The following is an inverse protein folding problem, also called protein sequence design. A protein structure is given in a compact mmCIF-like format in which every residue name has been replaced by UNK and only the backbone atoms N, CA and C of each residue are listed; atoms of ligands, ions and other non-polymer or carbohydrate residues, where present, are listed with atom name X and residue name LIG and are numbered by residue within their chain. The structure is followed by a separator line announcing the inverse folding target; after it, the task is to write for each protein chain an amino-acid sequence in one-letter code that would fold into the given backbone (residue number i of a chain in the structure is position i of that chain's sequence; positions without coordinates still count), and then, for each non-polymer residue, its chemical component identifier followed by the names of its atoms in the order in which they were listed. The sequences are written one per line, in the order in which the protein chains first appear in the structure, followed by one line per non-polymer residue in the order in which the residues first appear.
data_IF_516808653704
#
_entry.id   IF_516808653704
#
_cell.length_a   1.000
_cell.length_b   1.000
_cell.length_c   1.000
_cell.angle_alpha   90.00
_cell.angle_beta   90.00
_cell.angle_gamma   90.00
#
_symmetry.space_group_name_H-M   'P 1'
#
loop_
_entity.id
_entity.type
_entity.pdbx_description
1 polymer ?
#
# COMPACT_ATOMS: atom_id res chain seq x y z
N UNK A 1 0.61 4.79 17.39
CA UNK A 1 1.63 3.81 16.87
C UNK A 1 2.69 4.37 15.98
N UNK A 2 3.48 4.35 16.08
CA UNK A 2 4.57 4.97 15.30
C UNK A 2 5.34 3.63 14.25
N UNK A 3 5.54 3.94 12.83
CA UNK A 3 5.77 3.38 11.56
C UNK A 3 7.62 2.41 12.37
N UNK A 4 7.96 3.75 13.03
CA UNK A 4 9.57 2.74 13.50
C UNK A 4 9.49 1.27 14.14
N UNK A 5 8.17 1.49 15.24
CA UNK A 5 7.92 -0.28 15.82
C UNK A 5 7.73 -0.98 15.07
N UNK A 6 7.47 -0.75 13.94
CA UNK A 6 6.29 -2.09 13.07
C UNK A 6 7.53 -2.26 11.94
N UNK A 7 8.70 -1.37 12.09
CA UNK A 7 9.65 -1.17 11.36
C UNK A 7 11.14 -2.31 11.95
N UNK A 8 10.99 -2.10 12.93
CA UNK A 8 11.70 -2.99 13.99
C UNK A 8 11.61 -4.13 14.46
N UNK A 9 9.77 -4.25 13.92
CA UNK A 9 9.17 -5.63 14.40
C UNK A 9 9.98 -6.65 13.57
N UNK A 10 9.96 -7.94 14.28
CA UNK A 10 10.76 -9.37 13.23
C UNK A 10 9.29 -9.63 12.65
N UNK A 11 9.50 -10.04 11.74
CA UNK A 11 8.52 -10.46 10.48
C UNK A 11 8.49 -11.85 11.81
N UNK A 12 6.80 -12.55 11.62
CA UNK A 12 6.15 -13.73 12.14
C UNK A 12 6.01 -13.20 13.77
N UNK A 13 6.75 -12.03 14.48
CA UNK A 13 6.12 -11.84 15.73
C UNK A 13 4.60 -11.71 15.85
N UNK A 14 3.36 -11.86 14.95
CA UNK A 14 2.01 -12.06 14.88
C UNK A 14 2.12 -13.49 14.75
N UNK A 15 0.85 -14.46 15.56
CA UNK A 15 1.09 -15.44 15.26
C UNK A 15 -0.60 -15.62 14.08
N UNK A 16 -0.13 -15.58 13.06
CA UNK A 16 -1.33 -15.66 11.69
C UNK A 16 -2.01 -16.68 11.91
N UNK A 17 -3.12 -17.61 11.46
CA UNK A 17 -3.35 -18.31 10.88
C UNK A 17 -3.53 -17.85 9.21
N UNK A 18 -2.40 -18.10 8.20
CA UNK A 18 -2.48 -18.31 6.98
C UNK A 18 -2.93 -19.07 6.15
N UNK A 19 -3.33 -20.15 6.84
CA UNK A 19 -4.22 -21.15 5.88
C UNK A 19 -5.41 -20.73 5.97
N UNK A 20 -5.92 -20.32 6.91
CA UNK A 20 -7.66 -19.60 7.41
C UNK A 20 -7.68 -18.92 6.33
N UNK A 21 -6.68 -17.42 6.26
CA UNK A 21 -7.24 -16.48 5.22
C UNK A 21 -6.79 -16.94 3.59
N UNK A 22 -6.20 -17.53 3.50
CA UNK A 22 -5.81 -17.92 2.10
C UNK A 22 -6.94 -18.66 1.62
N UNK A 23 -7.60 -19.62 2.46
CA UNK A 23 -8.90 -20.59 2.18
C UNK A 23 -9.76 -19.24 2.19
N UNK A 24 -10.20 -18.35 2.66
CA UNK A 24 -10.89 -17.08 2.86
C UNK A 24 -10.65 -16.46 1.33
N UNK A 25 -9.29 -16.21 0.73
CA UNK A 25 -9.33 -15.98 -0.27
C UNK A 25 -9.91 -16.63 -1.91
N UNK A 26 -8.99 -17.60 -1.38
CA UNK A 26 -9.12 -18.38 -2.88
C UNK A 26 -7.46 -18.97 -3.33
N UNK A 27 -7.01 -18.38 -2.96
CA UNK A 27 -5.23 -18.60 -3.25
C UNK A 27 -4.44 -18.07 -1.69
N UNK A 28 -3.27 -18.68 -2.55
CA UNK A 28 -2.14 -18.58 -1.63
C UNK A 28 -1.04 -17.07 -1.32
N UNK A 29 -1.18 -16.85 0.01
CA UNK A 29 -0.71 -15.28 -0.09
C UNK A 29 1.17 -15.53 -0.36
N UNK A 30 1.30 -14.47 -0.27
CA UNK A 30 3.26 -14.33 -1.29
C UNK A 30 3.82 -14.15 0.34
N UNK A 31 5.25 -14.78 0.90
CA UNK A 31 5.69 -14.68 1.51
C UNK A 31 5.78 -13.22 2.20
N UNK A 32 5.94 -12.09 1.12
CA UNK A 32 6.18 -10.62 1.41
C UNK A 32 5.35 -9.89 2.02
N UNK A 33 3.83 -10.47 1.74
CA UNK A 33 2.96 -9.81 2.34
C UNK A 33 2.73 -10.21 4.10
N UNK A 34 2.88 -11.76 4.15
CA UNK A 34 3.04 -12.32 5.42
C UNK A 34 4.43 -11.84 6.50
N UNK A 35 5.28 -11.52 5.90
CA UNK A 35 6.41 -10.30 6.55
C UNK A 35 5.63 -9.41 6.72
N UNK A 36 5.24 -8.74 5.66
CA UNK A 36 4.86 -7.22 6.34
C UNK A 36 3.55 -7.33 7.34
N UNK A 37 2.87 -8.33 7.44
CA UNK A 37 1.62 -8.05 8.19
C UNK A 37 1.45 -8.97 9.49
N UNK A 38 2.20 -9.70 9.55
CA UNK A 38 2.91 -10.40 10.76
C UNK A 38 4.11 -9.64 11.78
N UNK A 39 4.37 -8.57 11.48
CA UNK A 39 5.18 -8.01 12.33
C UNK A 39 4.24 -6.95 13.63
N UNK A 40 3.04 -6.52 13.49
CA UNK A 40 2.96 -6.07 14.92
C UNK A 40 1.34 -5.29 14.70
N UNK A 41 -0.02 -5.07 15.02
CA UNK A 41 -1.09 -4.43 14.99
C UNK A 41 -0.91 -2.96 15.27
N UNK A 42 -1.81 -2.44 14.98
CA UNK A 42 -1.82 -0.82 15.17
C UNK A 42 -3.68 -0.69 15.11
N UNK A 43 -3.68 0.07 16.16
CA UNK A 43 -5.18 0.65 16.18
C UNK A 43 -5.33 2.04 15.74
N UNK A 44 -6.16 1.39 14.05
CA UNK A 44 -6.46 2.49 13.48
C UNK A 44 -4.85 2.75 11.83
N UNK A 45 -5.07 3.96 11.67
CA UNK A 45 -4.11 3.77 10.32
C UNK A 45 -2.93 4.77 10.90
N UNK A 46 -1.76 4.27 10.43
CA UNK A 46 -0.42 4.89 10.22
C UNK A 46 0.07 5.46 9.42
N UNK A 47 0.16 6.92 9.86
CA UNK A 47 0.27 8.42 9.33
C UNK A 47 1.68 8.30 9.24
N UNK A 48 2.05 9.26 8.21
CA UNK A 48 3.87 9.76 8.39
C UNK A 48 4.04 10.03 6.87
N UNK A 49 5.79 10.05 6.60
CA UNK A 49 6.43 10.52 5.99
C UNK A 49 7.39 8.98 5.11
N UNK A 50 7.25 9.55 3.74
CA UNK A 50 8.04 8.02 2.65
C UNK A 50 9.37 9.03 2.29
N UNK A 51 9.95 8.77 1.50
CA UNK A 51 11.16 8.59 0.92
C UNK A 51 10.79 8.00 -0.22
N UNK A 52 10.10 8.49 -1.11
CA UNK A 52 9.39 7.81 -2.24
C UNK A 52 8.58 8.77 -2.55
N UNK A 53 8.92 9.18 -4.15
CA UNK A 53 7.68 10.25 -5.30
C UNK A 53 7.63 9.03 -6.11
N UNK A 54 6.34 9.03 -6.62
CA UNK A 54 6.25 8.06 -8.20
C UNK A 54 6.80 9.15 -9.22
N UNK A 55 7.59 7.98 -10.01
CA UNK A 55 8.32 8.82 -10.68
C UNK A 55 7.72 9.74 -11.88
N UNK A 56 6.38 8.92 -11.99
CA UNK A 56 5.41 10.00 -12.86
C UNK A 56 5.02 11.09 -12.74
N UNK A 57 4.62 11.51 -11.57
CA UNK A 57 4.55 12.57 -10.99
C UNK A 57 5.97 13.54 -10.78
N UNK A 58 6.88 13.16 -10.55
CA UNK A 58 8.23 14.01 -10.44
C UNK A 58 8.37 14.52 -11.90
N UNK A 59 7.72 14.09 -12.75
CA UNK A 59 8.42 14.16 -13.93
C UNK A 59 7.32 15.63 -14.82
N UNK A 60 5.93 14.95 -14.49
CA UNK A 60 4.59 16.25 -14.54
C UNK A 60 5.42 17.57 -13.59
N UNK A 61 5.66 17.39 -12.65
CA UNK A 61 6.35 18.94 -11.94
C UNK A 61 7.21 19.21 -12.65
N UNK A 62 7.72 18.73 -13.51
CA UNK A 62 9.67 19.82 -13.68
C UNK A 62 8.60 20.59 -14.58
N UNK A 63 7.90 19.81 -15.45
CA UNK A 63 7.02 20.77 -16.20
C UNK A 63 5.95 21.72 -15.93
N UNK A 64 5.23 21.54 -15.00
CA UNK A 64 4.50 22.31 -14.54
C UNK A 64 4.60 23.31 -13.33
N UNK A 65 4.29 24.66 -13.97
CA UNK A 65 5.08 25.90 -13.08
C UNK A 65 4.14 26.33 -11.88
N UNK A 66 3.29 25.68 -12.19
CA UNK A 66 2.18 25.62 -10.61
C UNK A 66 2.51 24.83 -9.58
N UNK A 67 2.63 24.83 -8.39
CA UNK A 67 2.85 24.18 -7.33
C UNK A 67 2.16 22.63 -7.18
N UNK A 68 1.80 22.22 -7.88
CA UNK A 68 1.23 21.11 -7.99
C UNK A 68 1.78 20.12 -6.72
N UNK A 69 3.15 20.29 -6.00
CA UNK A 69 3.53 19.09 -5.32
C UNK A 69 3.42 20.22 -3.94
N UNK A 70 2.18 20.74 -3.56
CA UNK A 70 2.24 21.55 -2.02
C UNK A 70 2.14 20.17 -1.38
N UNK A 71 1.09 18.93 -1.68
CA UNK A 71 1.12 17.85 -0.52
C UNK A 71 2.67 17.13 -0.34
N UNK A 72 3.24 17.35 -0.97
CA UNK A 72 4.77 16.55 -0.88
C UNK A 72 5.88 17.98 0.00
N UNK A 73 5.11 18.88 0.24
CA UNK A 73 5.76 19.98 0.61
C UNK A 73 7.02 20.85 -0.37
N UNK A 74 6.56 20.43 -1.48
CA UNK A 74 7.91 21.04 -2.48
C UNK A 74 8.96 19.77 -3.29
N UNK A 75 8.77 18.83 -1.85
CA UNK A 75 10.35 17.39 -1.70
C UNK A 75 9.77 16.92 -3.05
N UNK A 76 11.00 16.42 -4.14
CA UNK A 76 10.38 15.37 -5.20
C UNK A 76 11.21 13.94 -4.45
N UNK A 77 11.62 14.06 -3.27
CA UNK A 77 11.84 12.68 -3.22
C UNK A 77 10.83 11.84 -1.62
N UNK A 78 10.33 12.75 -1.63
CA UNK A 78 9.59 12.35 -0.09
C UNK A 78 7.86 12.55 -0.24
N UNK A 79 7.05 12.04 0.28
CA UNK A 79 5.43 12.40 0.48
C UNK A 79 4.85 11.50 1.62
N UNK A 80 3.98 12.44 2.08
CA UNK A 80 2.95 11.64 3.19
C UNK A 80 2.45 10.19 2.34
N UNK A 81 2.34 9.56 3.47
CA UNK A 81 1.43 8.04 3.36
C UNK A 81 0.34 7.87 4.28
N UNK A 82 -0.57 7.35 4.22
CA UNK A 82 -1.65 6.62 5.35
C UNK A 82 -0.89 5.05 4.98
N UNK A 83 -0.98 4.21 6.17
CA UNK A 83 -0.88 2.71 5.60
C UNK A 83 -2.06 1.85 6.71
N UNK A 84 -2.56 1.05 6.51
CA UNK A 84 -3.34 0.31 6.76
C UNK A 84 -3.02 -0.66 7.29
N UNK A 85 -3.03 -1.36 8.86
CA UNK A 85 -2.51 -2.38 9.90
C UNK A 85 -3.44 -3.07 9.93
N UNK A 86 -3.13 -4.64 10.36
CA UNK A 86 -3.85 -5.48 11.32
C UNK A 86 -4.45 -4.65 12.56
N UNK A 87 -5.51 -4.67 13.02
CA UNK A 87 -6.05 -4.05 14.08
C UNK A 87 -6.15 -5.10 14.72
N UNK A 88 -6.89 -6.43 15.14
CA UNK A 88 -6.82 -7.17 15.67
C UNK A 88 -5.97 -8.73 15.08
N UNK A 89 -5.78 -9.57 15.78
CA UNK A 89 -5.54 -10.86 15.51
C UNK A 89 -6.45 -11.77 15.26
N UNK A 90 -7.85 -11.94 15.80
CA UNK A 90 -8.47 -13.18 16.13
C UNK A 90 -8.83 -13.23 14.51
N UNK A 91 -9.68 -14.36 13.94
CA UNK A 91 -9.54 -14.93 12.95
C UNK A 91 -11.16 -14.30 12.31
N UNK A 92 -12.31 -14.03 12.80
CA UNK A 92 -12.56 -13.45 11.93
C UNK A 92 -12.66 -11.39 11.74
N UNK A 93 -11.96 -10.82 12.18
CA UNK A 93 -11.12 -9.76 11.52
C UNK A 93 -10.29 -9.83 10.79
N UNK A 94 -9.53 -10.77 10.86
CA UNK A 94 -8.38 -11.04 9.87
C UNK A 94 -9.07 -11.56 8.77
N UNK A 95 -10.36 -12.21 8.55
CA UNK A 95 -10.98 -12.58 7.17
C UNK A 95 -10.97 -11.70 6.34
N UNK A 96 -12.08 -10.85 7.56
CA UNK A 96 -12.67 -9.48 6.90
C UNK A 96 -11.77 -8.20 6.22
N UNK A 97 -10.52 -8.22 7.00
CA UNK A 97 -9.52 -7.38 6.67
C UNK A 97 -9.22 -7.56 5.37
N UNK A 98 -8.79 -9.46 5.01
CA UNK A 98 -8.21 -9.50 3.87
C UNK A 98 -9.36 -9.67 2.61
N UNK A 99 -10.34 -10.06 3.10
CA UNK A 99 -11.50 -9.53 1.90
C UNK A 99 -11.27 -7.92 1.52
N UNK A 100 -11.62 -7.28 2.48
CA UNK A 100 -11.78 -5.73 2.16
C UNK A 100 -10.31 -5.18 1.18
N UNK A 101 -9.31 -6.01 1.66
CA UNK A 101 -7.80 -5.47 1.27
C UNK A 101 -7.70 -6.23 -0.59
N UNK A 102 -8.56 -7.49 -0.41
CA UNK A 102 -8.14 -7.89 -2.07
C UNK A 102 -9.35 -7.87 -2.77
N UNK A 103 -10.74 -7.28 -2.54
CA UNK A 103 -11.95 -7.13 -2.82
C UNK A 103 -12.53 -6.46 -2.83
N UNK A 104 -12.32 -5.63 -2.07
CA UNK A 104 -13.17 -4.07 -1.39
C UNK A 104 -13.50 -3.09 -2.84
N UNK A 105 -13.87 -2.18 -1.98
CA UNK A 105 -15.05 -0.80 -3.33
C UNK A 105 -13.79 -0.01 -3.81
N UNK A 106 -12.67 -0.46 -3.41
CA UNK A 106 -11.24 0.48 -3.95
C UNK A 106 -10.98 -0.18 -5.13
N UNK A 107 -11.24 -1.33 -5.86
CA UNK A 107 -11.72 -1.78 -7.24
C UNK A 107 -12.17 -0.64 -8.05
N UNK A 108 -13.40 -0.04 -7.45
CA UNK A 108 -14.32 0.12 -8.63
C UNK A 108 -14.86 -1.15 -9.33
N UNK A 109 -15.03 -2.39 -8.61
CA UNK A 109 -15.69 -3.46 -10.01
C UNK A 109 -14.68 -3.32 -10.57
N UNK A 110 -13.40 -3.45 -10.76
CA UNK A 110 -12.84 -3.66 -11.96
C UNK A 110 -12.00 -4.96 -11.15
N UNK A 111 -11.22 -5.51 -12.18
CA UNK A 111 -10.05 -6.41 -12.02
C UNK A 111 -8.93 -6.48 -12.15
N UNK A 112 -8.32 -6.58 -10.71
CA UNK A 112 -7.09 -5.86 -10.51
C UNK A 112 -5.91 -7.04 -10.26
N UNK A 113 -6.22 -8.62 -10.81
CA UNK A 113 -5.75 -9.53 -10.13
C UNK A 113 -6.01 -9.94 -8.47
N UNK A 114 -5.17 -10.27 -8.45
CA UNK A 114 -4.56 -10.67 -6.69
C UNK A 114 -4.01 -9.52 -6.77
N UNK A 115 -4.31 -8.28 -6.21
CA UNK A 115 -3.68 -6.95 -5.85
C UNK A 115 -4.63 -6.64 -4.52
N UNK A 116 -3.89 -6.08 -3.31
CA UNK A 116 -4.38 -5.99 -2.13
C UNK A 116 -3.97 -4.35 -1.80
N UNK A 117 -5.20 -3.94 -1.38
CA UNK A 117 -5.31 -2.06 -1.17
C UNK A 117 -4.41 -2.31 0.51
N UNK A 118 -3.41 -1.53 0.62
CA UNK A 118 -3.02 -1.43 1.99
C UNK A 118 -2.45 -0.13 2.24
N UNK A 119 -2.92 1.35 1.74
CA UNK A 119 -2.95 2.24 2.11
C UNK A 119 -2.70 3.16 1.06
N UNK A 120 -2.17 4.55 1.26
CA UNK A 120 -2.35 5.69 0.15
C UNK A 120 -1.23 6.49 0.09
N UNK A 121 -1.26 7.32 -0.97
CA UNK A 121 0.13 7.83 -1.10
C UNK A 121 -0.49 9.73 -1.28
N UNK A 122 -0.22 10.62 -0.33
CA UNK A 122 -1.28 11.98 0.15
C UNK A 122 -0.29 13.08 -1.07
N UNK A 123 -1.03 12.56 -2.13
CA UNK A 123 -0.50 13.74 -3.27
C UNK A 123 -1.18 14.57 -3.55
N UNK A 124 -1.17 15.73 -3.89
CA UNK A 124 -2.50 16.93 -3.89
C UNK A 124 -2.95 16.91 -5.58
N UNK A 125 -2.91 15.35 -6.17
CA UNK A 125 -2.64 15.45 -7.85
C UNK A 125 -3.64 14.12 -8.24
N UNK A 126 -4.67 13.53 -7.25
CA UNK A 126 -5.86 12.73 -7.48
C UNK A 126 -5.20 11.24 -5.90
N UNK A 127 -6.11 10.21 -6.44
CA UNK A 127 -6.24 9.33 -5.35
C UNK A 127 -4.84 8.52 -5.85
N UNK A 128 -3.67 8.49 -5.34
CA UNK A 128 -2.71 7.36 -5.19
C UNK A 128 -2.85 6.38 -4.54
N UNK A 129 -3.41 5.33 -4.88
CA UNK A 129 -3.44 3.90 -3.54
C UNK A 129 -1.71 3.17 -4.07
N UNK A 130 -1.75 3.04 -2.34
CA UNK A 130 -0.92 2.10 -2.16
C UNK A 130 -1.47 0.48 -2.43
N UNK A 131 -0.66 -0.22 -2.88
CA UNK A 131 -1.20 -1.74 -3.47
C UNK A 131 0.01 -3.04 -3.29
N UNK A 132 -0.51 -3.91 -3.08
CA UNK A 132 0.13 -5.23 -2.48
C UNK A 132 0.15 -6.15 -3.87
N UNK A 133 1.17 -6.39 -5.25
CA UNK A 133 0.86 -7.19 -5.96
C UNK A 133 1.55 -8.60 -4.91
N UNK A 134 0.26 -9.37 -5.14
CA UNK A 134 0.58 -11.14 -4.27
C UNK A 134 0.83 -12.27 -5.38
N UNK A 135 0.65 -12.12 -6.72
CA UNK A 135 1.15 -12.58 -7.83
C UNK A 135 2.37 -12.57 -8.03
N UNK A 136 3.08 -11.35 -7.59
CA UNK A 136 4.86 -10.80 -7.97
C UNK A 136 5.52 -10.72 -6.45
N UNK A 137 5.24 -10.18 -5.65
CA UNK A 137 5.54 -10.09 -3.85
C UNK A 137 5.52 -8.22 -4.08
N UNK A 138 5.60 -8.10 -5.12
CA UNK A 138 6.28 -6.57 -5.44
C UNK A 138 4.69 -5.57 -4.32
N UNK A 139 5.33 -4.59 -4.09
CA UNK A 139 4.78 -3.24 -3.25
C UNK A 139 4.71 -2.26 -4.67
N UNK A 140 3.42 -1.61 -4.52
CA UNK A 140 2.64 -1.24 -6.14
C UNK A 140 2.43 -0.14 -5.87
N UNK A 141 2.05 1.42 -6.43
CA UNK A 141 1.62 2.43 -6.49
C UNK A 141 0.84 2.06 -7.99
N UNK A 142 -0.75 2.43 -7.69
CA UNK A 142 -1.23 3.02 -8.49
C UNK A 142 -2.23 3.81 -8.67
N UNK A 143 -2.41 4.76 -10.17
CA UNK A 143 -2.78 6.26 -9.98
C UNK A 143 -4.56 6.01 -10.38
N UNK A 144 -5.29 6.13 -9.61
CA UNK A 144 -6.98 6.33 -10.07
C UNK A 144 -7.26 7.26 -10.74
N UNK A 145 -6.42 8.66 -10.70
CA UNK A 145 -6.79 9.93 -10.93
C UNK A 145 -8.26 10.77 -10.65
N UNK A 146 -8.48 10.98 -11.37
CA UNK A 146 -10.26 12.21 -10.83
C UNK A 146 -11.15 11.22 -10.81
N UNK A 147 -10.66 10.07 -11.42
CA UNK A 147 -12.07 8.84 -11.23
C UNK A 147 -11.20 7.51 -11.74
N UNK A 148 -12.19 6.16 -11.69
CA UNK A 148 -11.91 5.12 -12.13
C UNK A 148 -11.51 4.81 -13.33
N UNK A 149 -11.77 6.04 -14.58
CA UNK A 149 -11.55 5.75 -15.83
C UNK A 149 -10.06 5.48 -16.35
N UNK A 150 -9.32 6.41 -15.44
CA UNK A 150 -8.00 7.00 -16.16
C UNK A 150 -7.16 5.99 -15.99
N UNK A 151 -7.47 4.89 -15.03
CA UNK A 151 -6.74 3.59 -14.25
C UNK A 151 -6.14 2.66 -15.43
N UNK A 152 -6.88 2.60 -16.52
CA UNK A 152 -6.45 2.01 -17.13
C UNK A 152 -6.19 2.40 -19.10
N UNK A 153 -5.63 3.58 -19.50
CA UNK A 153 -5.04 4.05 -20.13
C UNK A 153 -3.93 4.17 -20.75
N UNK A 154 -2.84 4.25 -19.69
CA UNK A 154 -1.51 3.78 -19.90
C UNK A 154 -0.83 3.45 -18.29
N UNK A 155 -0.78 2.23 -18.69
CA UNK A 155 0.31 1.61 -17.28
C UNK A 155 -0.30 1.99 -15.94
N UNK A 156 -1.09 1.96 -15.09
CA UNK A 156 -1.28 2.53 -14.43
C UNK A 156 -0.65 2.57 -13.18
N UNK A 157 0.48 1.28 -13.35
CA UNK A 157 1.18 1.01 -12.00
C UNK A 157 3.06 1.10 -11.66
N UNK A 158 3.11 1.17 -10.81
CA UNK A 158 4.27 1.38 -10.61
C UNK A 158 4.68 0.94 -9.30
N UNK A 159 6.47 0.47 -8.99
CA UNK A 159 6.87 -0.75 -8.25
C UNK A 159 7.29 0.44 -7.08
N UNK A 160 6.56 0.35 -5.95
CA UNK A 160 8.13 0.66 -4.87
C UNK A 160 8.78 0.30 -4.32
N UNK A 161 8.84 -1.22 -3.91
CA UNK A 161 9.68 -2.06 -3.03
C UNK A 161 9.20 -3.51 -3.89
N UNK A 162 10.27 -4.43 -3.80
CA UNK A 162 10.52 -6.04 -3.83
C UNK A 162 10.29 -6.85 -2.86
N UNK A 163 10.46 -5.93 -1.58
CA UNK A 163 10.31 -6.97 -0.49
C UNK A 163 9.64 -5.95 1.07
N UNK A 164 9.18 -6.40 1.54
CA UNK A 164 8.34 -5.92 2.64
C UNK A 164 9.30 -5.35 3.71
N UNK A 165 10.86 -5.56 3.55
CA UNK A 165 12.30 -4.47 4.11
C UNK A 165 12.73 -3.45 3.54
N UNK A 166 12.72 -3.60 2.43
CA UNK A 166 12.77 -2.51 1.03
C UNK A 166 11.89 -1.36 1.32
N UNK A 167 10.54 -2.09 1.50
CA UNK A 167 8.78 -0.55 1.41
C UNK A 167 9.64 -0.24 3.37
N UNK A 168 9.61 -1.29 4.07
CA UNK A 168 9.81 -0.16 5.36
C UNK A 168 10.94 0.59 5.51
N UNK A 169 12.29 0.33 4.84
CA UNK A 169 13.16 1.05 4.63
C UNK A 169 12.70 2.84 4.04
N UNK A 170 11.80 2.77 3.62
CA UNK A 170 11.59 4.10 2.92
C UNK A 170 10.35 4.88 3.62
N UNK A 171 10.14 4.61 5.01
CA UNK A 171 9.27 5.18 5.95
C UNK A 171 10.23 6.03 6.65
N UNK A 172 9.61 7.06 7.41
CA UNK A 172 10.51 7.88 8.10
C UNK A 172 9.51 7.86 9.37
#
# INVERSE_FOLDING_TARGET
MDINSWKTAKPGTLKIDWSDLENTLGFPLHENFKDFYSRITANGEIDGRMKFVPEKFVKEYVSAKDGWLEGANGDREQCEYTLIPFSETDGDSLREFVKEAFFGEWTGGNDFGHRAYIGELLLNIGEISLIFNNDTGAFEWVDFGYGYYEVYEENPYGIVAHSAQEFLDKFE
#
